data_IF_973859867361
#
_entry.id   IF_973859867361
#
_cell.length_a   1.000
_cell.length_b   1.000
_cell.length_c   1.000
_cell.angle_alpha   90.00
_cell.angle_beta   90.00
_cell.angle_gamma   90.00
#
_symmetry.space_group_name_H-M   'P 1'
#
loop_
_entity.id
_entity.type
_entity.pdbx_description
1 polymer ?
#
# COMPACT_ATOMS: atom_id res chain seq x y z
N UNK A 1 5.68 15.85 53.56
CA UNK A 1 4.94 14.21 53.41
C UNK A 1 4.64 14.82 51.65
N UNK A 2 5.08 14.10 51.03
CA UNK A 2 4.51 13.68 49.57
C UNK A 2 4.11 14.44 48.76
N UNK A 3 5.01 15.41 47.90
CA UNK A 3 4.75 15.65 46.51
C UNK A 3 3.79 15.16 45.70
N UNK A 4 2.41 15.50 45.57
CA UNK A 4 1.79 15.29 44.64
C UNK A 4 2.38 14.83 42.97
N UNK A 5 2.77 14.27 42.08
CA UNK A 5 2.78 13.78 41.15
C UNK A 5 1.39 14.06 40.53
N UNK A 6 1.43 15.39 40.09
CA UNK A 6 0.74 15.73 38.29
C UNK A 6 1.36 14.84 37.79
N UNK A 7 0.89 14.05 37.13
CA UNK A 7 1.43 13.32 35.97
C UNK A 7 0.24 14.09 34.80
N UNK A 8 0.70 15.49 34.09
CA UNK A 8 0.56 15.82 33.29
C UNK A 8 0.57 14.69 32.12
N UNK A 9 -1.16 14.12 32.20
CA UNK A 9 -1.47 13.22 31.49
C UNK A 9 -1.48 14.29 30.02
N UNK A 10 -0.63 14.10 29.18
CA UNK A 10 -0.66 14.67 27.64
C UNK A 10 -1.53 14.18 26.97
N UNK A 11 -2.53 15.07 26.95
CA UNK A 11 -3.65 13.92 26.10
C UNK A 11 -2.93 14.07 24.60
N UNK A 12 -3.03 12.65 24.59
CA UNK A 12 -2.54 12.29 23.06
C UNK A 12 -3.56 12.71 22.23
N UNK A 13 -3.02 13.65 21.09
CA UNK A 13 -3.94 14.37 20.06
C UNK A 13 -4.30 13.43 19.26
N UNK A 14 -6.14 13.37 19.30
CA UNK A 14 -6.40 12.36 18.58
C UNK A 14 -5.53 12.76 16.92
N UNK A 15 -5.67 11.96 15.82
CA UNK A 15 -5.16 11.87 14.70
C UNK A 15 -6.30 11.80 13.70
N UNK A 16 -6.13 13.01 12.76
CA UNK A 16 -7.05 13.47 11.68
C UNK A 16 -6.65 12.90 9.99
N UNK A 17 -7.87 12.22 9.62
CA UNK A 17 -7.39 11.46 8.16
C UNK A 17 -7.82 12.59 7.23
N UNK A 18 -6.76 13.78 6.60
CA UNK A 18 -7.16 14.83 5.73
C UNK A 18 -7.23 14.71 4.43
N UNK A 19 -6.15 13.80 3.98
CA UNK A 19 -6.42 13.46 2.62
C UNK A 19 -6.63 11.51 2.43
N UNK A 20 -6.86 11.21 1.70
CA UNK A 20 -6.73 9.44 1.14
C UNK A 20 -6.87 9.69 -0.58
N UNK A 21 -5.98 8.75 -1.02
CA UNK A 21 -6.48 8.14 -2.53
C UNK A 21 -5.95 6.42 -2.37
N UNK A 22 -6.73 6.10 -3.35
CA UNK A 22 -6.46 4.44 -3.39
C UNK A 22 -6.97 4.32 -4.76
N UNK A 23 -6.34 2.96 -5.03
CA UNK A 23 -6.22 2.05 -6.58
C UNK A 23 -7.13 0.69 -5.91
N UNK A 24 -7.92 -0.12 -6.22
CA UNK A 24 -8.33 -1.25 -6.14
C UNK A 24 -9.46 -1.96 -7.15
N UNK A 25 -9.46 -3.19 -7.08
CA UNK A 25 -9.88 -4.16 -8.05
C UNK A 25 -11.48 -3.22 -8.90
N UNK A 26 -11.39 -3.50 -9.78
CA UNK A 26 -12.87 -2.87 -10.64
C UNK A 26 -12.51 -1.20 -10.85
N UNK A 27 -11.92 -0.82 -11.18
CA UNK A 27 -10.89 0.15 -11.33
C UNK A 27 -11.60 1.33 -10.13
N UNK A 28 -11.65 0.97 -9.05
CA UNK A 28 -12.21 1.95 -7.69
C UNK A 28 -11.49 2.56 -7.31
N UNK A 29 -11.56 4.12 -7.86
CA UNK A 29 -10.23 4.92 -7.56
C UNK A 29 -10.92 6.23 -6.61
N UNK A 30 -12.20 6.00 -6.43
CA UNK A 30 -12.87 7.21 -5.15
C UNK A 30 -13.69 6.34 -4.38
N UNK A 31 -14.21 7.22 -3.50
CA UNK A 31 -14.85 6.80 -2.55
C UNK A 31 -16.41 6.66 -2.59
N UNK A 32 -16.77 7.61 -4.04
CA UNK A 32 -18.31 7.17 -4.13
C UNK A 32 -18.65 5.27 -4.83
N UNK A 33 -17.49 5.36 -5.50
CA UNK A 33 -17.74 4.27 -6.37
C UNK A 33 -17.02 2.62 -5.03
N UNK A 34 -16.55 3.14 -4.33
CA UNK A 34 -16.01 1.88 -3.36
C UNK A 34 -17.23 1.95 -2.37
N UNK A 35 -18.02 3.05 -1.88
CA UNK A 35 -19.29 2.94 -1.64
C UNK A 35 -20.53 2.09 -2.25
N UNK A 36 -20.71 2.81 -3.56
CA UNK A 36 -21.50 1.40 -4.29
C UNK A 36 -21.34 0.28 -4.48
N UNK A 37 -20.00 0.11 -4.68
CA UNK A 37 -19.62 -1.51 -4.69
C UNK A 37 -19.98 -2.84 -3.82
N UNK A 38 -19.52 -1.59 -2.13
CA UNK A 38 -19.51 -2.34 -0.84
C UNK A 38 -21.34 -2.40 -1.01
N UNK A 39 -22.19 -1.47 -1.01
CA UNK A 39 -23.45 -1.31 -0.98
C UNK A 39 -24.37 -2.57 -1.81
N UNK A 40 -23.71 -2.52 -2.91
CA UNK A 40 -24.64 -3.44 -4.25
C UNK A 40 -24.02 -4.90 -3.70
N UNK A 41 -22.89 -5.14 -2.73
CA UNK A 41 -22.32 -6.80 -2.31
C UNK A 41 -21.61 -7.16 -3.76
N UNK A 42 -20.61 -6.49 -4.58
CA UNK A 42 -20.03 -6.82 -5.71
C UNK A 42 -18.89 -7.51 -5.04
N UNK A 43 -18.71 -8.78 -6.03
CA UNK A 43 -17.45 -9.70 -6.46
C UNK A 43 -16.62 -9.21 -7.41
N UNK A 44 -15.70 -8.64 -7.07
CA UNK A 44 -14.53 -7.92 -7.82
C UNK A 44 -13.51 -8.96 -8.13
N UNK A 45 -13.71 -10.04 -7.62
CA UNK A 45 -12.50 -11.17 -8.09
C UNK A 45 -12.91 -11.58 -10.08
N UNK A 46 -11.39 -11.91 -10.04
CA UNK A 46 -11.42 -11.95 -11.59
C UNK A 46 -10.56 -12.94 -11.90
N UNK A 47 -9.82 -12.91 -12.72
CA UNK A 47 -8.72 -13.73 -13.30
C UNK A 47 -7.20 -13.16 -13.40
N UNK A 48 -6.15 -13.10 -12.89
CA UNK A 48 -4.80 -12.52 -12.90
C UNK A 48 -4.54 -12.78 -14.43
N UNK A 49 -4.54 -11.71 -15.39
CA UNK A 49 -4.27 -11.29 -16.41
C UNK A 49 -3.08 -12.11 -17.41
N UNK A 50 -3.18 -12.86 -18.28
CA UNK A 50 -2.32 -13.47 -18.98
C UNK A 50 -1.22 -13.63 -19.28
N UNK A 51 -1.21 -11.90 -19.50
CA UNK A 51 0.11 -10.97 -19.87
C UNK A 51 1.22 -10.36 -18.43
N UNK A 52 0.57 -10.87 -17.25
CA UNK A 52 1.45 -10.47 -16.24
C UNK A 52 2.51 -12.06 -16.06
N UNK A 53 1.87 -12.98 -16.58
CA UNK A 53 2.93 -14.29 -16.59
C UNK A 53 1.76 -15.28 -16.92
N UNK A 54 2.56 -16.92 -17.56
CA UNK A 54 1.50 -17.37 -17.77
C UNK A 54 1.02 -18.62 -16.74
N UNK A 55 -0.01 -18.45 -16.70
CA UNK A 55 -1.09 -18.43 -15.53
C UNK A 55 -2.12 -20.06 -15.44
N UNK A 56 -2.39 -20.26 -16.84
CA UNK A 56 -2.43 -21.44 -17.53
C UNK A 56 -1.39 -22.74 -17.50
N UNK A 57 0.01 -22.63 -17.72
CA UNK A 57 1.64 -23.00 -17.20
C UNK A 57 1.48 -23.72 -15.81
N UNK A 58 1.14 -22.33 -15.16
CA UNK A 58 1.59 -22.78 -13.86
C UNK A 58 -0.09 -23.19 -12.76
N UNK A 59 -1.27 -23.57 -13.50
CA UNK A 59 -2.49 -23.98 -12.65
C UNK A 59 -2.67 -25.29 -13.12
N UNK A 60 -3.14 -25.43 -11.66
CA UNK A 60 -3.18 -26.99 -11.85
C UNK A 60 -4.60 -27.30 -10.11
N UNK A 61 -5.79 -28.43 -10.53
CA UNK A 61 -6.76 -28.68 -9.42
C UNK A 61 -6.10 -29.58 -8.42
N UNK A 62 -5.34 -29.58 -8.43
CA UNK A 62 -4.39 -30.80 -7.10
C UNK A 62 -3.84 -30.10 -6.10
N UNK A 63 -3.63 -29.85 -4.96
CA UNK A 63 -3.09 -28.63 -3.94
C UNK A 63 -1.63 -29.14 -4.03
N UNK A 64 -1.37 -30.61 -3.89
CA UNK A 64 -0.32 -31.41 -3.76
C UNK A 64 0.65 -31.35 -4.99
N UNK A 65 0.17 -30.28 -6.51
CA UNK A 65 1.30 -30.57 -7.35
C UNK A 65 2.12 -29.80 -7.20
N UNK A 66 3.53 -30.03 -7.62
CA UNK A 66 4.59 -29.37 -7.40
C UNK A 66 4.48 -28.23 -7.82
N UNK A 67 4.89 -26.71 -7.76
CA UNK A 67 5.30 -25.37 -8.90
C UNK A 67 3.71 -25.34 -9.32
N UNK A 68 2.70 -25.87 -8.72
CA UNK A 68 1.23 -25.50 -9.60
C UNK A 68 0.72 -24.65 -8.70
N UNK A 69 0.27 -23.82 -8.64
CA UNK A 69 -1.27 -23.17 -8.19
C UNK A 69 -2.87 -23.78 -8.17
N UNK A 70 -3.32 -23.90 -7.02
CA UNK A 70 -4.98 -24.57 -7.55
C UNK A 70 -5.85 -23.06 -7.96
N UNK A 71 -5.26 -21.93 -7.82
CA UNK A 71 -6.49 -21.14 -8.40
C UNK A 71 -5.19 -20.06 -8.71
N UNK A 72 -5.70 -18.94 -10.14
CA UNK A 72 -5.20 -17.65 -10.38
C UNK A 72 -6.38 -16.44 -10.57
N UNK A 73 -7.15 -16.94 -9.47
CA UNK A 73 -8.30 -15.97 -9.43
C UNK A 73 -8.06 -14.88 -8.59
N UNK A 74 -8.32 -13.41 -8.41
CA UNK A 74 -7.87 -12.43 -7.54
C UNK A 74 -8.01 -11.14 -7.61
N UNK A 75 -8.63 -10.21 -6.70
CA UNK A 75 -8.64 -9.26 -7.17
C UNK A 75 -7.99 -8.01 -7.73
N UNK A 76 -7.88 -7.60 -9.11
CA UNK A 76 -7.14 -7.43 -9.76
C UNK A 76 -7.45 -6.02 -10.32
N UNK A 77 -6.31 -4.94 -10.11
CA UNK A 77 -6.29 -3.34 -10.79
C UNK A 77 -6.19 -3.76 -12.36
N UNK A 78 -6.67 -2.47 -12.95
CA UNK A 78 -7.09 -2.15 -14.25
C UNK A 78 -5.84 -2.42 -14.95
N UNK A 79 -4.67 -1.89 -14.50
CA UNK A 79 -3.04 -1.58 -14.81
C UNK A 79 -1.91 -1.42 -13.98
N UNK A 80 -0.93 -2.23 -13.63
CA UNK A 80 0.16 -2.30 -13.21
C UNK A 80 1.34 -1.53 -14.26
N UNK A 81 0.97 -1.66 -15.49
CA UNK A 81 2.55 -1.04 -16.01
C UNK A 81 2.07 0.29 -16.27
N UNK A 82 1.16 1.28 -16.14
CA UNK A 82 0.72 2.24 -16.66
C UNK A 82 1.64 3.30 -15.78
N UNK A 83 2.07 4.51 -16.17
CA UNK A 83 2.86 5.49 -15.16
C UNK A 83 3.30 6.98 -16.06
N UNK A 84 3.49 7.84 -15.26
CA UNK A 84 3.90 9.23 -15.78
C UNK A 84 5.19 9.60 -15.46
N UNK A 85 6.01 9.07 -15.87
CA UNK A 85 7.39 8.89 -15.61
C UNK A 85 7.93 10.12 -15.47
N UNK A 86 7.95 11.13 -16.41
CA UNK A 86 7.77 12.44 -17.02
C UNK A 86 7.41 13.61 -15.73
N UNK A 87 5.82 13.35 -15.35
CA UNK A 87 5.64 14.14 -14.13
C UNK A 87 6.30 14.19 -12.86
N UNK A 88 6.88 12.61 -12.68
CA UNK A 88 7.39 12.36 -11.61
C UNK A 88 8.95 12.76 -11.75
N UNK A 89 9.65 13.20 -12.85
CA UNK A 89 10.95 13.92 -13.03
C UNK A 89 11.96 12.19 -12.93
N UNK A 90 11.22 11.49 -13.64
CA UNK A 90 11.95 9.96 -13.96
C UNK A 90 12.06 9.99 -15.31
N UNK A 91 13.22 8.96 -15.72
CA UNK A 91 13.29 8.53 -17.06
C UNK A 91 12.81 7.63 -17.42
N UNK A 92 12.27 7.02 -18.87
CA UNK A 92 11.78 6.49 -18.85
C UNK A 92 13.02 4.83 -18.69
N UNK A 93 14.32 4.89 -19.11
CA UNK A 93 14.72 3.92 -18.93
C UNK A 93 14.67 3.21 -17.53
N UNK A 94 14.57 4.23 -16.80
CA UNK A 94 14.04 4.08 -15.11
C UNK A 94 13.19 3.20 -14.42
N UNK A 95 12.08 4.02 -15.05
CA UNK A 95 10.58 3.71 -15.01
C UNK A 95 10.04 2.27 -15.15
N UNK A 96 10.93 1.76 -16.56
CA UNK A 96 11.12 0.13 -16.97
C UNK A 96 11.67 -0.44 -16.03
N UNK A 97 12.28 -0.28 -15.15
CA UNK A 97 13.12 -0.70 -14.15
C UNK A 97 12.20 -0.47 -12.69
N UNK A 98 11.05 -0.01 -12.49
CA UNK A 98 10.94 0.39 -11.36
C UNK A 98 9.40 -0.50 -10.64
N UNK A 99 9.66 -1.16 -9.50
CA UNK A 99 8.19 -1.87 -9.45
C UNK A 99 7.08 -1.06 -9.92
N UNK A 100 6.16 -1.74 -10.02
CA UNK A 100 4.94 -1.04 -9.89
C UNK A 100 4.17 -0.50 -8.77
N UNK A 101 4.91 -1.30 -7.38
CA UNK A 101 4.19 -0.67 -6.20
C UNK A 101 4.86 0.83 -6.09
N UNK A 102 5.90 0.71 -6.40
CA UNK A 102 6.47 1.84 -6.02
C UNK A 102 6.20 3.30 -7.07
N UNK A 103 5.58 3.17 -8.52
CA UNK A 103 4.70 3.91 -9.32
C UNK A 103 3.56 4.10 -9.12
N UNK A 104 2.79 3.12 -8.66
CA UNK A 104 1.33 3.30 -7.82
C UNK A 104 1.31 4.26 -6.66
N UNK A 105 2.50 4.02 -5.57
CA UNK A 105 2.47 4.89 -4.61
C UNK A 105 2.69 6.30 -4.79
N UNK A 106 3.51 6.91 -6.03
CA UNK A 106 3.61 7.94 -6.30
C UNK A 106 2.36 8.69 -6.59
N UNK A 107 1.62 7.78 -7.45
CA UNK A 107 0.78 8.63 -7.84
C UNK A 107 -0.61 8.60 -7.12
N UNK A 108 -0.46 7.57 -6.09
CA UNK A 108 -1.47 7.75 -4.81
C UNK A 108 -0.91 8.49 -3.96
N UNK A 109 0.51 9.01 -4.20
CA UNK A 109 0.46 9.64 -2.67
C UNK A 109 0.32 11.65 -4.03
N UNK A 110 0.09 11.87 -4.89
CA UNK A 110 -0.24 12.94 -5.40
C UNK A 110 -1.74 13.21 -5.46
N UNK A 111 -2.67 12.01 -5.76
CA UNK A 111 -3.77 12.56 -5.70
C UNK A 111 -4.37 12.60 -4.20
N UNK A 112 -3.60 11.96 -2.67
CA UNK A 112 -3.57 11.99 -1.47
C UNK A 112 -3.97 13.44 -0.90
N UNK A 113 -2.87 14.09 -2.29
CA UNK A 113 -2.61 15.76 -1.36
C UNK A 113 -3.36 16.41 -1.93
N UNK A 114 -3.73 16.25 -3.09
CA UNK A 114 -4.79 16.89 -4.18
C UNK A 114 -6.36 17.16 -3.07
N UNK A 115 -6.78 15.63 -2.55
CA UNK A 115 -7.55 14.97 -1.94
C UNK A 115 -7.89 16.00 -0.69
N UNK A 116 -6.55 16.20 -0.20
CA UNK A 116 -6.34 17.28 1.09
C UNK A 116 -6.60 18.38 0.76
N UNK A 117 -6.35 19.05 -0.26
CA UNK A 117 -6.35 20.38 -0.76
C UNK A 117 -4.72 20.87 -0.46
N UNK A 118 -3.71 20.23 -0.06
CA UNK A 118 -2.59 20.06 0.19
C UNK A 118 -1.58 20.06 -1.13
N UNK A 119 -1.12 21.44 -1.72
CA UNK A 119 0.39 21.31 -2.59
C UNK A 119 1.56 20.97 -2.11
N UNK A 120 1.71 20.11 -2.75
CA UNK A 120 3.43 20.04 -2.85
C UNK A 120 4.21 20.49 -1.87
N UNK A 121 4.78 21.68 -2.41
CA UNK A 121 5.42 23.01 -1.73
C UNK A 121 4.81 22.92 0.01
N UNK A 122 4.12 22.95 0.06
CA UNK A 122 3.28 23.24 1.75
C UNK A 122 4.07 21.97 2.36
N UNK A 123 4.20 20.98 2.05
CA UNK A 123 5.02 20.22 2.81
C UNK A 123 6.57 19.61 2.31
N UNK A 124 7.12 20.18 1.65
CA UNK A 124 8.40 20.08 0.94
C UNK A 124 9.38 20.80 2.04
N UNK A 125 10.52 20.33 2.92
CA UNK A 125 11.32 20.95 3.03
C UNK A 125 10.38 20.28 4.88
N UNK A 126 9.37 20.13 5.50
CA UNK A 126 9.11 19.67 6.37
C UNK A 126 9.79 18.56 7.21
N UNK A 127 8.82 17.90 8.31
CA UNK A 127 8.91 16.89 9.04
C UNK A 127 8.09 16.18 8.67
N UNK A 128 7.44 15.71 7.50
CA UNK A 128 6.47 14.92 6.87
C UNK A 128 6.81 13.84 6.93
N UNK A 129 6.29 12.87 7.55
CA UNK A 129 7.17 11.59 7.85
C UNK A 129 6.00 10.59 6.30
N UNK A 130 7.03 9.60 5.66
CA UNK A 130 6.75 8.21 4.95
C UNK A 130 6.42 6.97 5.49
N UNK A 131 5.17 7.00 5.94
CA UNK A 131 5.15 4.86 6.45
C UNK A 131 4.41 4.48 5.51
N UNK A 132 5.22 3.33 4.91
CA UNK A 132 4.76 2.41 3.68
C UNK A 132 4.73 1.12 4.54
N UNK A 133 3.62 0.49 4.37
CA UNK A 133 3.42 -0.93 4.40
C UNK A 133 3.56 -2.02 3.17
N UNK A 134 4.58 -2.59 2.92
CA UNK A 134 4.57 -3.12 1.71
C UNK A 134 5.81 -4.72 2.11
N UNK A 135 5.58 -5.62 1.35
CA UNK A 135 5.73 -6.67 1.60
C UNK A 135 5.94 -7.84 0.25
N UNK A 136 5.25 -7.71 -0.79
CA UNK A 136 5.69 -8.00 -1.57
C UNK A 136 6.81 -7.64 -2.87
N UNK A 137 7.34 -8.66 -3.15
CA UNK A 137 8.77 -8.58 -3.81
C UNK A 137 8.51 -9.05 -5.19
N UNK A 138 7.89 -9.57 -5.66
CA UNK A 138 6.79 -10.45 -6.98
C UNK A 138 7.96 -9.85 -8.22
N UNK A 139 7.72 -8.29 -8.50
CA UNK A 139 8.84 -7.44 -9.35
C UNK A 139 10.37 -7.84 -9.36
N UNK A 140 11.12 -7.33 -8.55
CA UNK A 140 12.31 -8.15 -7.57
C UNK A 140 12.53 -9.43 -8.24
N UNK A 141 11.25 -10.59 -7.36
CA UNK A 141 11.78 -11.80 -8.03
C UNK A 141 11.53 -11.56 -9.96
N UNK A 142 11.05 -11.71 -10.17
CA UNK A 142 11.04 -11.72 -12.07
C UNK A 142 12.21 -10.73 -12.58
N UNK A 143 13.04 -9.74 -11.68
CA UNK A 143 14.28 -9.60 -12.09
C UNK A 143 15.38 -10.61 -12.19
N UNK A 144 15.15 -11.50 -11.14
CA UNK A 144 15.90 -12.55 -11.07
C UNK A 144 15.84 -13.87 -12.03
N UNK A 145 15.37 -13.78 -12.71
CA UNK A 145 14.64 -15.26 -13.60
C UNK A 145 15.69 -14.34 -15.10
N UNK A 146 16.21 -13.47 -15.14
CA UNK A 146 17.20 -13.06 -16.05
C UNK A 146 18.24 -11.98 -15.82
N UNK A 147 19.09 -12.29 -15.05
CA UNK A 147 19.94 -11.34 -14.44
C UNK A 147 21.22 -10.83 -15.86
N UNK A 148 20.84 -11.21 -16.84
CA UNK A 148 21.46 -10.16 -18.36
C UNK A 148 20.49 -9.05 -18.37
N UNK A 149 19.48 -8.97 -17.93
CA UNK A 149 18.58 -7.74 -18.19
C UNK A 149 18.72 -6.85 -17.32
N UNK A 150 19.85 -6.81 -15.88
CA UNK A 150 19.87 -5.77 -14.86
C UNK A 150 20.44 -5.04 -15.52
N UNK A 151 20.31 -3.73 -14.71
CA UNK A 151 21.16 -2.42 -15.13
C UNK A 151 21.16 -1.43 -13.68
N UNK A 152 21.72 -0.62 -13.89
CA UNK A 152 22.28 0.49 -12.66
C UNK A 152 20.46 0.55 -11.86
N UNK A 153 18.77 1.44 -12.46
CA UNK A 153 17.84 1.13 -11.93
C UNK A 153 16.96 -0.41 -11.14
N UNK A 154 17.82 -1.41 -11.17
CA UNK A 154 16.92 -2.62 -10.72
C UNK A 154 17.00 -2.59 -9.45
N UNK A 155 18.11 -2.58 -9.01
CA UNK A 155 18.18 -2.66 -7.09
C UNK A 155 17.27 -1.49 -7.26
N UNK A 156 17.14 -0.65 -7.09
CA UNK A 156 16.91 0.50 -6.60
C UNK A 156 14.87 0.60 -6.69
N UNK A 157 14.72 -0.10 -7.84
CA UNK A 157 13.63 -0.09 -8.69
C UNK A 157 12.68 -1.49 -8.00
N UNK A 158 13.59 -2.29 -7.20
CA UNK A 158 13.01 -3.76 -6.53
C UNK A 158 13.06 -3.70 -4.91
N UNK A 159 13.95 -3.00 -4.85
CA UNK A 159 14.15 -2.47 -3.01
C UNK A 159 12.74 -2.14 -2.52
N UNK A 160 12.35 -2.88 -1.24
CA UNK A 160 11.40 -2.68 -0.22
C UNK A 160 11.39 -0.96 0.26
N UNK A 161 12.64 -0.83 1.01
CA UNK A 161 12.84 0.58 1.43
C UNK A 161 12.83 1.64 0.69
N UNK A 162 12.86 1.42 -0.29
CA UNK A 162 12.75 2.66 -2.18
C UNK A 162 11.43 3.03 -2.03
N UNK A 163 10.45 2.33 -1.68
CA UNK A 163 9.01 2.71 -2.25
C UNK A 163 8.51 4.10 -0.67
N UNK A 164 9.28 3.84 0.56
CA UNK A 164 8.59 5.38 1.28
C UNK A 164 9.88 6.38 0.76
N UNK A 165 11.23 5.85 0.88
CA UNK A 165 12.17 6.89 0.41
C UNK A 165 12.09 7.41 -0.87
N UNK A 166 11.76 7.06 -2.12
CA UNK A 166 11.02 7.81 -3.10
C UNK A 166 10.11 8.76 -3.24
N UNK A 167 8.91 8.47 -2.34
CA UNK A 167 8.18 9.58 -1.76
C UNK A 167 8.92 10.61 -1.39
N UNK A 168 9.71 10.23 -0.21
CA UNK A 168 9.99 11.27 0.43
C UNK A 168 11.42 11.95 -0.57
N UNK A 169 12.03 11.60 -1.75
CA UNK A 169 12.93 12.18 -2.40
C UNK A 169 12.03 13.08 -3.66
N UNK A 170 10.98 12.31 -4.24
CA UNK A 170 10.32 13.25 -5.08
C UNK A 170 9.40 14.77 -4.53
N UNK A 171 9.24 14.19 -3.12
CA UNK A 171 8.22 15.45 -2.66
C UNK A 171 9.23 16.19 -1.21
N UNK A 172 10.09 16.16 -1.57
CA UNK A 172 11.63 16.99 -0.53
C UNK A 172 10.89 16.78 0.61
N UNK A 173 11.00 15.11 1.26
CA UNK A 173 9.96 15.05 2.80
C UNK A 173 11.32 14.85 3.88
N UNK A 174 11.41 15.20 4.51
CA UNK A 174 12.62 15.55 5.86
C UNK A 174 12.24 14.56 7.45
N UNK A 175 11.07 13.99 7.15
CA UNK A 175 10.05 13.66 8.36
C UNK A 175 10.84 11.44 8.17
N UNK A 176 10.87 11.11 9.29
CA UNK A 176 11.13 9.83 9.01
C UNK A 176 10.59 9.13 7.46
N UNK A 177 11.21 7.95 7.11
CA UNK A 177 11.02 7.52 6.37
C UNK A 177 11.07 5.47 6.02
N UNK A 178 10.11 5.15 6.17
CA UNK A 178 10.11 3.88 6.85
C UNK A 178 8.97 3.09 5.60
N UNK A 179 9.43 1.83 4.95
CA UNK A 179 8.64 0.45 4.84
C UNK A 179 9.03 -0.83 5.66
N UNK A 180 7.66 -0.80 5.86
CA UNK A 180 6.79 -1.67 7.20
C UNK A 180 6.68 -2.97 6.69
N UNK A 181 6.89 -4.38 6.81
CA UNK A 181 6.57 -5.52 6.66
C UNK A 181 6.42 -6.01 7.75
N UNK A 182 4.87 -6.51 8.12
CA UNK A 182 4.76 -7.41 9.03
C UNK A 182 3.48 -8.12 8.48
N UNK A 183 3.81 -8.64 6.85
CA UNK A 183 2.84 -9.14 6.02
C UNK A 183 1.61 -8.79 6.37
N UNK A 184 0.20 -9.34 6.41
CA UNK A 184 -1.03 -8.87 6.55
C UNK A 184 -1.27 -7.67 7.36
N UNK A 185 -0.40 -7.25 8.32
CA UNK A 185 -1.21 -6.14 9.52
C UNK A 185 -0.38 -5.13 8.80
N UNK A 186 1.08 -5.26 7.82
CA UNK A 186 1.94 -4.10 7.27
C UNK A 186 1.44 -2.51 7.31
N UNK A 187 -0.01 -2.24 6.49
CA UNK A 187 -0.66 -1.24 6.44
C UNK A 187 -0.99 -0.21 7.83
N UNK A 188 -1.53 -1.22 9.01
CA UNK A 188 -1.79 -0.65 9.90
C UNK A 188 -1.08 -0.63 11.05
N UNK A 189 0.45 -1.23 11.29
CA UNK A 189 1.95 -0.93 11.66
C UNK A 189 2.33 0.03 10.86
N UNK A 190 1.67 0.59 10.21
CA UNK A 190 2.76 1.99 9.36
C UNK A 190 1.73 2.92 9.84
N UNK A 191 0.19 2.60 9.81
CA UNK A 191 -0.70 4.04 10.25
C UNK A 191 0.01 4.13 12.17
N UNK A 192 -0.06 2.63 12.90
CA UNK A 192 0.91 3.17 14.18
C UNK A 192 1.72 3.83 13.83
N UNK A 193 2.57 3.19 13.52
CA UNK A 193 4.12 4.04 13.43
C UNK A 193 4.22 5.65 13.51
N UNK A 194 3.06 5.74 12.31
CA UNK A 194 2.60 6.98 11.85
C UNK A 194 2.42 8.07 12.96
N UNK A 195 0.97 7.61 13.31
CA UNK A 195 0.04 8.19 14.77
C UNK A 195 1.40 8.55 15.96
N UNK A 196 2.08 7.80 15.74
CA UNK A 196 3.35 8.01 17.05
C UNK A 196 4.22 8.47 16.69
N UNK A 197 4.76 8.86 15.70
CA UNK A 197 5.94 10.02 15.12
C UNK A 197 4.85 11.16 15.27
N UNK A 198 3.57 11.22 14.58
CA UNK A 198 3.07 12.61 14.90
C UNK A 198 2.56 13.26 16.48
N UNK A 199 2.41 12.24 17.35
CA UNK A 199 2.20 12.11 18.45
C UNK A 199 2.84 12.84 19.56
N UNK A 200 4.58 12.27 18.66
CA UNK A 200 6.08 12.60 19.47
C UNK A 200 6.54 13.39 19.34
N UNK A 201 5.86 14.31 17.75
CA UNK A 201 6.30 15.26 17.46
C UNK A 201 7.36 15.19 16.50
N UNK A 202 7.77 13.93 16.22
CA UNK A 202 9.08 13.10 14.99
C UNK A 202 8.67 13.72 13.79
N UNK A 203 7.06 13.44 13.05
CA UNK A 203 6.77 14.57 12.35
C UNK A 203 5.69 15.16 12.28
N UNK A 204 5.40 16.67 11.40
CA UNK A 204 4.57 17.30 11.29
C UNK A 204 3.22 16.89 10.53
N UNK A 205 3.34 16.14 9.99
CA UNK A 205 2.42 15.67 9.04
C UNK A 205 3.16 14.34 8.86
N UNK A 206 1.73 13.30 8.03
CA UNK A 206 2.67 11.61 8.19
C UNK A 206 2.00 11.08 6.58
N UNK A 207 1.97 10.44 5.34
CA UNK A 207 1.82 9.88 4.33
C UNK A 207 1.99 8.55 5.34
N UNK A 208 1.08 8.04 5.22
CA UNK A 208 0.63 6.32 5.22
C UNK A 208 0.27 5.69 4.01
N UNK A 209 1.46 4.78 3.69
CA UNK A 209 0.92 3.90 2.06
C UNK A 209 0.17 2.22 2.96
N UNK A 210 0.09 1.54 2.16
CA UNK A 210 -0.06 0.23 1.67
C UNK A 210 -0.23 0.19 0.23
N UNK A 211 0.33 -1.06 -0.11
CA UNK A 211 0.22 -1.27 -1.74
C UNK A 211 1.04 -3.12 -1.64
N UNK A 212 0.01 -3.80 -2.67
CA UNK A 212 0.26 -4.78 -2.89
C UNK A 212 -0.16 -5.09 -4.56
N UNK A 213 0.67 -5.66 -5.19
CA UNK A 213 0.30 -6.19 -6.90
C UNK A 213 0.84 -7.74 -7.15
N UNK A 214 0.52 -8.38 -7.93
CA UNK A 214 0.38 -9.75 -7.80
C UNK A 214 1.43 -9.65 -9.42
N UNK A 215 2.94 -9.40 -9.36
CA UNK A 215 3.90 -9.31 -10.99
C UNK A 215 3.91 -10.93 -11.16
N UNK A 216 4.10 -12.00 -10.24
CA UNK A 216 4.77 -13.27 -10.02
C UNK A 216 3.76 -14.26 -9.96
N UNK A 217 4.10 -15.26 -10.33
CA UNK A 217 3.22 -16.75 -10.06
C UNK A 217 4.14 -17.59 -8.48
N UNK A 218 5.14 -17.11 -8.06
CA UNK A 218 5.88 -17.78 -6.91
C UNK A 218 5.09 -17.77 -5.65
N UNK A 219 4.35 -16.35 -5.14
CA UNK A 219 3.74 -16.45 -3.77
C UNK A 219 1.98 -17.54 -4.15
N UNK A 220 1.73 -16.89 -5.30
CA UNK A 220 0.57 -18.28 -5.88
C UNK A 220 0.52 -19.68 -5.28
N UNK A 221 1.90 -19.92 -6.47
CA UNK A 221 2.09 -21.41 -5.87
C UNK A 221 2.61 -21.39 -4.66
N UNK A 222 3.48 -20.95 -3.89
CA UNK A 222 3.62 -21.33 -2.02
C UNK A 222 2.68 -21.07 -1.28
N UNK A 223 1.06 -20.17 -1.56
CA UNK A 223 0.13 -19.82 -0.65
C UNK A 223 -1.01 -21.10 -1.04
N UNK A 224 -0.67 -21.64 -2.50
CA UNK A 224 -1.35 -22.86 -2.85
C UNK A 224 -0.53 -23.92 -2.21
N UNK A 225 0.35 -24.36 -1.90
CA UNK A 225 0.61 -25.55 -1.52
C UNK A 225 0.58 -25.51 0.40
N UNK A 226 1.18 -24.37 0.94
CA UNK A 226 0.22 -23.85 2.00
C UNK A 226 -1.22 -23.89 2.44
N UNK A 227 -1.60 -24.31 1.47
CA UNK A 227 -3.32 -24.56 1.50
C UNK A 227 -4.00 -23.58 2.31
N UNK A 228 -3.24 -22.15 1.93
CA UNK A 228 -3.93 -20.91 2.54
C UNK A 228 -5.36 -20.38 1.15
N UNK A 229 -4.51 -20.80 -0.12
CA UNK A 229 -5.86 -19.93 -1.00
C UNK A 229 -7.03 -21.03 -1.22
N UNK A 230 -7.87 -20.04 -1.45
CA UNK A 230 -9.11 -20.79 -1.68
C UNK A 230 -9.60 -21.57 -3.20
N UNK A 231 -9.68 -22.47 -3.17
CA UNK A 231 -9.75 -23.24 -4.64
C UNK A 231 -10.73 -22.63 -5.40
N UNK A 232 -11.79 -22.08 -5.16
CA UNK A 232 -13.43 -21.34 -6.00
C UNK A 232 -12.68 -19.82 -5.92
N UNK A 233 -11.84 -19.25 -5.18
CA UNK A 233 -11.58 -18.09 -5.67
C UNK A 233 -11.62 -16.49 -4.61
N UNK A 234 -12.63 -17.03 -3.82
CA UNK A 234 -13.17 -16.54 -2.61
C UNK A 234 -13.11 -16.47 -1.42
N UNK A 235 -13.03 -15.24 -0.61
CA UNK A 235 -12.53 -15.05 0.79
C UNK A 235 -13.88 -15.40 1.39
N UNK A 236 -14.61 -16.07 1.88
CA UNK A 236 -15.51 -16.24 2.70
C UNK A 236 -15.66 -16.21 4.12
N UNK A 237 -15.19 -14.78 4.68
CA UNK A 237 -15.26 -14.84 5.84
C UNK A 237 -16.53 -15.40 6.83
N UNK A 238 -16.37 -16.01 7.59
CA UNK A 238 -16.93 -16.35 8.72
C UNK A 238 -18.38 -17.61 8.13
N UNK A 239 -17.77 -17.73 6.82
CA UNK A 239 -19.05 -18.74 6.50
C UNK A 239 -18.62 -20.41 6.89
N UNK A 240 -19.23 -21.41 7.21
CA UNK A 240 -19.35 -22.36 7.17
C UNK A 240 -18.53 -23.41 6.72
N UNK A 241 -18.53 -22.82 4.78
CA UNK A 241 -17.80 -23.87 4.00
C UNK A 241 -16.02 -22.92 3.39
N UNK A 242 -15.82 -22.10 4.50
CA UNK A 242 -14.72 -21.40 4.07
C UNK A 242 -13.77 -22.43 4.17
N UNK A 243 -12.56 -22.19 2.95
CA UNK A 243 -11.74 -23.10 2.27
C UNK A 243 -10.38 -22.21 2.25
N UNK A 244 -10.16 -20.59 2.57
CA UNK A 244 -8.98 -20.34 2.41
C UNK A 244 -9.78 -18.50 2.11
N UNK A 245 -8.20 -18.19 1.30
CA UNK A 245 -8.39 -16.69 0.86
C UNK A 245 -8.49 -16.69 -0.19
N UNK A 246 -8.59 -15.54 -1.24
CA UNK A 246 -8.43 -14.83 -2.36
C UNK A 246 -7.51 -13.72 -2.65
N UNK A 247 -6.63 -13.95 -3.42
CA UNK A 247 -4.97 -12.86 -3.29
C UNK A 247 -5.60 -11.46 -3.46
N UNK A 248 -5.46 -10.39 -3.59
CA UNK A 248 -6.11 -9.21 -4.26
C UNK A 248 -4.75 -8.11 -4.34
N UNK A 249 -4.73 -7.46 -5.49
CA UNK A 249 -3.92 -6.10 -5.85
C UNK A 249 -4.75 -4.66 -4.91
N UNK A 250 -3.87 -3.82 -4.93
CA UNK A 250 -4.33 -2.41 -4.61
C UNK A 250 -3.63 -1.66 -3.83
N UNK A 251 -3.44 -0.63 -3.77
CA UNK A 251 -2.95 0.70 -2.88
C UNK A 251 -3.65 1.59 -2.00
N UNK A 252 -3.06 2.17 -1.10
CA UNK A 252 -3.92 3.39 -0.78
C UNK A 252 -2.81 3.61 -0.27
N UNK A 253 -2.77 5.56 0.19
CA UNK A 253 -2.11 6.25 0.84
C UNK A 253 -3.65 7.14 1.52
N UNK A 254 -2.90 7.48 3.02
CA UNK A 254 -3.63 8.53 3.70
C UNK A 254 -2.60 9.69 4.45
N UNK A 255 -3.22 10.70 4.42
CA UNK A 255 -2.50 11.94 4.72
C UNK A 255 -2.89 12.26 5.96
N UNK A 256 -1.97 12.28 7.09
CA UNK A 256 -2.75 12.60 8.45
C UNK A 256 -1.81 13.70 9.18
N UNK A 257 -2.69 14.29 10.23
CA UNK A 257 -2.10 15.41 10.68
C UNK A 257 -2.82 15.22 12.28
N UNK A 258 -1.89 16.01 13.43
CA UNK A 258 -2.63 15.98 14.69
C UNK A 258 -3.98 16.85 14.74
N UNK A 259 -5.07 16.53 15.04
CA UNK A 259 -6.53 17.03 15.04
C UNK A 259 -6.66 18.47 15.55
N UNK A 260 -6.12 18.72 16.51
CA UNK A 260 -5.93 20.41 16.38
C UNK A 260 -5.48 21.21 15.65
N UNK A 261 -4.24 20.92 14.76
CA UNK A 261 -3.62 21.74 13.84
C UNK A 261 -4.13 21.51 12.51
N UNK A 262 -5.16 19.93 12.39
CA UNK A 262 -6.11 20.16 11.11
C UNK A 262 -7.31 20.97 11.26
N UNK A 263 -7.67 21.06 12.80
CA UNK A 263 -8.84 22.32 12.65
C UNK A 263 -8.39 23.60 12.31
N UNK A 264 -7.00 23.95 13.16
CA UNK A 264 -6.44 25.31 13.01
C UNK A 264 -6.19 25.62 11.95
N UNK A 265 -5.72 24.80 11.07
CA UNK A 265 -5.40 24.94 9.47
C UNK A 265 -6.63 25.08 8.46
N UNK A 266 -7.90 24.41 9.16
CA UNK A 266 -8.99 24.59 8.46
C UNK A 266 -9.44 23.13 7.47
N UNK A 267 -8.53 22.00 7.60
CA UNK A 267 -8.87 20.97 7.01
C UNK A 267 -10.06 20.20 6.80
N UNK A 268 -10.32 20.02 5.57
CA UNK A 268 -10.80 18.92 5.56
C UNK A 268 -10.76 17.57 6.37
N UNK A 269 -11.56 17.29 7.10
CA UNK A 269 -11.22 15.93 8.26
C UNK A 269 -12.33 14.81 7.80
N UNK A 270 -11.85 14.08 7.26
CA UNK A 270 -12.75 12.41 6.70
C UNK A 270 -12.62 11.71 7.95
N UNK A 271 -11.80 11.81 8.57
CA UNK A 271 -12.29 10.78 10.15
C UNK A 271 -11.52 10.80 11.09
N UNK A 272 -11.66 10.31 11.92
CA UNK A 272 -10.35 10.39 13.48
C UNK A 272 -9.73 9.30 13.95
N UNK A 273 -9.03 9.14 13.89
CA UNK A 273 -7.67 7.88 14.73
C UNK A 273 -7.64 8.70 15.88
N UNK A 274 -8.87 7.55 17.01
CA UNK A 274 -8.34 7.66 18.35
C UNK A 274 -7.66 7.11 18.63
N UNK A 275 -7.27 5.97 18.53
CA UNK A 275 -6.43 5.02 18.82
C UNK A 275 -5.96 3.96 17.85
N UNK A 276 -4.27 3.48 18.47
CA UNK A 276 -3.81 2.50 17.14
C UNK A 276 -3.23 0.73 18.42
N UNK A 277 -2.12 0.21 18.04
CA UNK A 277 -2.01 -0.44 18.66
C UNK A 277 -1.66 -1.79 18.03
N UNK A 278 -0.11 -2.17 18.29
CA UNK A 278 0.56 -3.08 17.78
C UNK A 278 1.23 -4.45 18.73
#
# INVERSE_FOLDING_TARGET
MINKNIRVKRALDDIAIIGMAFDFPGHITNAADFWQALMAGQDLVTQVPSDRFGTAFYQHDRRDEQGRSVTFKAGVVETITDFDPAFFGISPREALKMDPQQRLLLELTWHALEDAGVLPEQIAQTQCGVFVGISALDYGTRTLDDLAAMNAYSMLGSTLSIAANRISFIYDLHGPSLSIDTACSSSLVALHTACESLKRGESTTALVGGVNLLAHPYPFIGFSQASMLSKDGRSKSFAADGNGYVRSEGGAVLLLKPLKAARRDGDRIHAVIRATGT
#
